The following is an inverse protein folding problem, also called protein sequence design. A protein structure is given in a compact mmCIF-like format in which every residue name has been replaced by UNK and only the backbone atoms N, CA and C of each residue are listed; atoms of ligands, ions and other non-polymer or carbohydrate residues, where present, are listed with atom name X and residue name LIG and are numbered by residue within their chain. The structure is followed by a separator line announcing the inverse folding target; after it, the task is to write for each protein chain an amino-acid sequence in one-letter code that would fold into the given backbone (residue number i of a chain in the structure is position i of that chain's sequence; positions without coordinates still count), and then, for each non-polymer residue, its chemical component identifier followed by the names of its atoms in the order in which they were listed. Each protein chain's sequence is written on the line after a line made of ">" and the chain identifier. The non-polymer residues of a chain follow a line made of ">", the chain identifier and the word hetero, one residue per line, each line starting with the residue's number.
data_IF_570234003832
#
_entry.id   IF_570234003832
#
_cell.length_a   1.000
_cell.length_b   1.000
_cell.length_c   1.000
_cell.angle_alpha   90.00
_cell.angle_beta   90.00
_cell.angle_gamma   90.00
#
_symmetry.space_group_name_H-M   'P 1'
#
loop_
_entity.id
_entity.type
_entity.pdbx_description
1 polymer ?
#
# COMPACT_ATOMS: atom_id res chain seq x y z
N UNK A 1 -25.67 38.62 -14.95
CA UNK A 1 -26.56 37.54 -14.64
C UNK A 1 -26.61 36.43 -15.50
N UNK A 2 -27.47 37.21 -16.31
CA UNK A 2 -28.48 36.11 -17.65
C UNK A 2 -26.54 34.76 -18.30
N UNK A 3 -25.87 35.80 -18.35
CA UNK A 3 -24.44 35.16 -18.81
C UNK A 3 -23.86 33.57 -18.08
N UNK A 4 -24.49 34.32 -16.79
CA UNK A 4 -23.19 33.09 -15.44
C UNK A 4 -25.16 31.59 -15.66
N UNK A 5 -26.06 32.24 -15.86
CA UNK A 5 -27.08 31.45 -16.00
C UNK A 5 -26.94 30.33 -16.93
N UNK A 6 -26.76 30.94 -18.46
CA UNK A 6 -26.78 29.97 -19.23
C UNK A 6 -24.93 29.07 -18.71
N UNK A 7 -24.11 29.58 -18.10
CA UNK A 7 -23.00 28.94 -18.00
C UNK A 7 -23.36 27.82 -17.03
N UNK A 8 -23.70 27.84 -16.13
CA UNK A 8 -24.95 26.77 -15.47
C UNK A 8 -25.22 25.98 -15.83
N UNK A 9 -26.56 26.32 -16.38
CA UNK A 9 -27.21 24.82 -17.47
C UNK A 9 -26.49 24.54 -18.20
N UNK A 10 -25.59 25.04 -18.44
CA UNK A 10 -24.44 24.12 -19.85
C UNK A 10 -23.76 22.70 -18.88
N UNK A 11 -23.70 23.33 -18.28
CA UNK A 11 -22.67 22.45 -16.84
C UNK A 11 -23.48 21.35 -16.34
N UNK A 12 -24.47 21.57 -15.86
CA UNK A 12 -25.75 20.57 -15.50
C UNK A 12 -25.99 20.15 -16.86
N UNK A 13 -26.41 20.07 -17.73
CA UNK A 13 -26.86 19.51 -18.97
C UNK A 13 -25.36 18.41 -19.52
N UNK A 14 -24.15 18.73 -19.40
CA UNK A 14 -23.45 18.12 -19.99
C UNK A 14 -22.99 16.88 -18.54
N UNK A 15 -23.08 17.26 -16.96
CA UNK A 15 -23.20 16.24 -15.71
C UNK A 15 -24.13 15.23 -16.17
N UNK A 16 -25.43 15.70 -16.18
CA UNK A 16 -26.79 14.63 -16.85
C UNK A 16 -26.38 14.04 -18.07
N UNK A 17 -25.54 14.45 -18.95
CA UNK A 17 -25.29 13.55 -20.27
C UNK A 17 -24.26 12.57 -19.76
N UNK A 18 -22.86 12.84 -18.91
CA UNK A 18 -22.45 12.09 -18.59
C UNK A 18 -22.80 10.77 -17.39
N UNK A 19 -23.86 11.58 -16.30
CA UNK A 19 -24.46 10.78 -15.60
C UNK A 19 -25.26 9.58 -16.33
N UNK A 20 -26.13 9.94 -17.30
CA UNK A 20 -26.82 8.62 -18.22
C UNK A 20 -26.11 7.49 -18.65
N UNK A 21 -24.75 8.08 -19.37
CA UNK A 21 -23.20 6.99 -19.73
C UNK A 21 -22.89 6.30 -18.36
N UNK A 22 -22.73 6.89 -17.56
CA UNK A 22 -22.36 5.71 -16.56
C UNK A 22 -23.45 4.63 -16.09
N UNK A 23 -25.09 4.95 -16.36
CA UNK A 23 -26.09 4.50 -15.88
C UNK A 23 -26.50 3.19 -16.72
N UNK A 24 -25.93 3.60 -17.80
CA UNK A 24 -25.97 2.72 -19.15
C UNK A 24 -24.47 1.42 -19.02
N UNK A 25 -23.50 1.86 -18.61
CA UNK A 25 -22.01 1.00 -18.26
C UNK A 25 -22.45 -0.11 -17.33
N UNK A 26 -23.19 0.54 -15.94
CA UNK A 26 -23.64 -0.34 -15.29
C UNK A 26 -24.37 -1.04 -15.51
N UNK A 27 -25.95 -1.23 -16.19
CA UNK A 27 -26.72 -1.75 -17.01
C UNK A 27 -26.16 -2.93 -17.73
N UNK A 28 -24.89 -2.57 -18.14
CA UNK A 28 -24.34 -3.59 -18.83
C UNK A 28 -23.49 -4.42 -18.36
N UNK A 29 -22.71 -4.20 -17.27
CA UNK A 29 -21.95 -4.88 -16.04
C UNK A 29 -22.93 -5.97 -15.71
N UNK A 30 -24.22 -5.49 -15.10
CA UNK A 30 -25.22 -6.49 -14.29
C UNK A 30 -25.69 -7.48 -15.50
N UNK A 31 -25.65 -6.86 -16.60
CA UNK A 31 -26.28 -8.29 -17.59
C UNK A 31 -25.45 -9.27 -17.44
N UNK A 32 -23.59 -8.76 -18.09
CA UNK A 32 -22.71 -9.71 -17.85
C UNK A 32 -22.42 -10.67 -16.87
N UNK A 33 -22.69 -9.82 -15.53
CA UNK A 33 -22.48 -10.93 -13.87
C UNK A 33 -23.27 -11.77 -14.31
N UNK A 34 -24.67 -11.27 -14.46
CA UNK A 34 -26.00 -12.69 -14.98
C UNK A 34 -25.49 -13.89 -16.22
N UNK A 35 -25.01 -13.32 -16.76
CA UNK A 35 -24.58 -14.05 -17.68
C UNK A 35 -23.61 -14.83 -17.52
N UNK A 36 -22.61 -14.87 -16.80
CA UNK A 36 -21.43 -15.17 -16.19
C UNK A 36 -21.86 -16.20 -15.32
N UNK A 37 -22.68 -15.81 -14.52
CA UNK A 37 -23.08 -16.53 -13.41
C UNK A 37 -23.62 -18.00 -13.59
N UNK A 38 -23.00 -19.10 -13.55
CA UNK A 38 -22.99 -20.48 -13.40
C UNK A 38 -24.16 -20.94 -13.50
N UNK A 39 -25.18 -21.60 -14.24
CA UNK A 39 -26.22 -21.81 -13.92
C UNK A 39 -25.65 -23.28 -13.09
N UNK A 40 -25.28 -22.92 -11.87
CA UNK A 40 -25.50 -24.23 -11.19
C UNK A 40 -26.71 -24.89 -10.60
N UNK A 41 -26.87 -25.99 -11.40
CA UNK A 41 -27.58 -27.41 -10.74
C UNK A 41 -26.95 -27.84 -9.17
N UNK A 42 -26.84 -26.75 -8.74
CA UNK A 42 -26.92 -27.81 -7.49
C UNK A 42 -28.04 -28.86 -7.84
N UNK A 43 -27.28 -30.50 -8.04
CA UNK A 43 -27.90 -31.48 -7.91
C UNK A 43 -27.95 -31.52 -6.35
N UNK A 44 -29.05 -31.59 -5.72
CA UNK A 44 -28.85 -32.35 -4.14
C UNK A 44 -28.68 -33.69 -4.30
N UNK A 45 -27.53 -34.28 -4.77
CA UNK A 45 -26.85 -35.43 -4.03
C UNK A 45 -26.78 -35.14 -2.61
N UNK A 46 -27.82 -35.41 -2.24
CA UNK A 46 -27.61 -35.63 -0.37
C UNK A 46 -26.11 -37.32 0.25
N UNK A 47 -25.11 -36.67 -0.15
CA UNK A 47 -24.16 -37.71 0.72
C UNK A 47 -24.36 -37.58 1.85
N UNK A 48 -25.71 -39.22 1.86
CA UNK A 48 -25.47 -39.52 2.96
C UNK A 48 -24.05 -39.76 4.03
N UNK A 49 -23.47 -39.28 5.05
CA UNK A 49 -22.48 -39.09 5.36
C UNK A 49 -22.71 -40.08 6.86
N UNK A 50 -21.98 -41.77 6.17
CA UNK A 50 -22.88 -42.89 7.31
C UNK A 50 -21.35 -42.34 8.66
N UNK A 51 -21.79 -42.71 9.66
CA UNK A 51 -21.41 -42.37 10.85
C UNK A 51 -20.52 -43.78 10.77
N UNK A 52 -19.37 -43.50 10.92
CA UNK A 52 -17.85 -44.58 10.98
C UNK A 52 -17.99 -44.57 12.87
N UNK A 53 -18.31 -45.73 12.86
CA UNK A 53 -18.13 -46.24 14.19
C UNK A 53 -16.74 -46.53 14.46
N UNK A 54 -16.34 -45.71 15.61
CA UNK A 54 -15.04 -45.90 16.45
C UNK A 54 -14.86 -46.52 17.23
N UNK A 55 -14.27 -47.79 17.51
CA UNK A 55 -13.97 -48.66 18.49
C UNK A 55 -13.05 -48.07 19.06
N UNK A 56 -12.98 -48.50 20.28
CA UNK A 56 -11.95 -47.74 21.60
C UNK A 56 -10.53 -49.22 21.62
N UNK A 57 -9.56 -48.44 22.27
CA UNK A 57 -8.43 -49.48 22.91
C UNK A 57 -6.91 -49.45 22.51
N UNK A 58 -6.22 -48.42 22.73
CA UNK A 58 -4.83 -48.75 22.27
C UNK A 58 -4.37 -48.11 24.07
N UNK A 59 -3.88 -48.51 25.26
CA UNK A 59 -3.21 -47.67 26.03
C UNK A 59 -1.68 -47.27 26.26
N UNK A 60 -0.96 -46.10 25.51
CA UNK A 60 0.79 -46.03 25.55
C UNK A 60 1.17 -44.71 25.79
N UNK A 61 1.28 -44.23 27.53
CA UNK A 61 2.18 -43.39 27.93
C UNK A 61 3.13 -43.16 26.77
N UNK A 62 2.72 -41.63 26.74
CA UNK A 62 4.77 -40.39 26.20
C UNK A 62 3.98 -39.58 27.56
N UNK A 63 4.98 -39.20 27.91
CA UNK A 63 5.31 -37.80 29.19
C UNK A 63 4.66 -36.65 28.42
N UNK A 64 3.50 -35.99 28.29
CA UNK A 64 3.60 -34.19 27.74
C UNK A 64 4.42 -33.38 29.29
N UNK A 65 5.36 -32.58 28.65
CA UNK A 65 5.83 -31.50 29.29
C UNK A 65 5.42 -30.09 29.01
N UNK A 66 4.20 -30.34 29.74
CA UNK A 66 3.48 -28.66 30.15
C UNK A 66 4.41 -27.35 30.27
N UNK A 67 4.60 -26.84 28.97
CA UNK A 67 5.40 -25.53 29.15
C UNK A 67 3.88 -24.70 28.83
N UNK A 68 3.28 -24.60 29.38
CA UNK A 68 2.13 -23.42 29.48
C UNK A 68 2.39 -22.00 29.35
N UNK A 69 2.99 -21.50 28.13
CA UNK A 69 2.94 -20.03 27.46
C UNK A 69 1.44 -19.22 27.96
N UNK A 70 1.69 -18.84 29.02
CA UNK A 70 0.53 -17.66 29.56
C UNK A 70 0.67 -16.58 28.33
N UNK A 71 -0.56 -16.71 27.68
CA UNK A 71 -0.77 -15.73 26.37
C UNK A 71 -1.53 -14.31 27.36
N UNK A 72 -0.40 -13.38 27.82
CA UNK A 72 -1.00 -12.32 28.42
C UNK A 72 -2.05 -11.98 27.62
N UNK A 73 -2.97 -11.69 28.33
CA UNK A 73 -4.19 -10.99 27.70
C UNK A 73 -3.94 -9.88 27.91
N UNK A 74 -3.50 -8.75 26.65
CA UNK A 74 -3.78 -7.21 26.18
C UNK A 74 -4.89 -7.03 27.39
N UNK A 75 -4.58 -5.86 28.27
CA UNK A 75 -6.09 -5.43 28.68
C UNK A 75 -6.63 -4.48 28.25
N UNK A 76 -7.95 -4.70 28.56
CA UNK A 76 -8.89 -3.78 27.55
C UNK A 76 -8.23 -1.90 27.68
N UNK A 77 -7.88 -2.03 28.52
CA UNK A 77 -7.17 -0.35 28.36
C UNK A 77 -6.24 -0.31 27.58
N UNK A 78 -5.38 -1.00 27.25
CA UNK A 78 -4.42 -0.91 26.32
C UNK A 78 -4.92 -0.69 24.65
N UNK A 79 -5.91 -1.67 24.52
CA UNK A 79 -6.34 -1.45 23.37
C UNK A 79 -7.04 0.04 23.32
N UNK A 80 -7.97 0.09 24.31
CA UNK A 80 -8.66 1.41 24.33
C UNK A 80 -7.90 2.63 24.43
N UNK A 81 -6.19 2.80 24.47
CA UNK A 81 -5.52 3.61 24.59
C UNK A 81 -4.84 4.15 23.01
N UNK A 82 -4.79 2.71 22.61
CA UNK A 82 -4.77 2.82 20.90
C UNK A 82 -5.75 3.55 20.18
N UNK A 83 -6.62 3.26 20.45
CA UNK A 83 -7.98 3.39 19.62
C UNK A 83 -8.12 5.25 19.70
N UNK A 84 -7.41 5.05 20.91
CA UNK A 84 -7.85 6.91 21.30
C UNK A 84 -6.32 7.84 20.53
N UNK A 85 -5.38 6.91 20.12
CA UNK A 85 -4.14 7.52 19.31
C UNK A 85 -4.54 7.32 17.98
N UNK A 86 -5.54 6.74 17.27
CA UNK A 86 -5.59 6.60 15.94
C UNK A 86 -6.82 7.24 15.48
N UNK A 87 -7.82 8.02 16.30
CA UNK A 87 -8.70 8.65 15.81
C UNK A 87 -8.36 10.13 16.65
N UNK A 88 -7.75 10.06 17.49
CA UNK A 88 -7.16 11.74 18.38
C UNK A 88 -6.62 12.81 17.07
N UNK A 89 -6.07 12.55 16.31
CA UNK A 89 -5.35 13.30 14.95
C UNK A 89 -6.02 13.86 14.13
N UNK A 90 -7.77 14.55 14.20
CA UNK A 90 -8.48 15.22 13.51
C UNK A 90 -9.44 15.67 14.54
N UNK A 91 -9.01 16.97 15.28
CA UNK A 91 -9.56 17.97 14.83
C UNK A 91 -9.60 19.63 15.93
N UNK A 92 -9.46 21.14 15.33
CA UNK A 92 -9.60 22.10 16.22
C UNK A 92 -7.99 22.54 15.66
N UNK A 93 -7.83 23.37 14.61
CA UNK A 93 -7.96 24.87 14.71
C UNK A 93 -8.77 25.21 13.22
N UNK A 94 -10.17 25.42 13.57
CA UNK A 94 -11.17 26.81 13.01
C UNK A 94 -10.48 28.08 14.30
N UNK A 95 -10.04 29.16 13.34
CA UNK A 95 -9.90 30.66 13.49
C UNK A 95 -10.55 31.28 11.99
N UNK A 96 -12.03 31.40 12.38
CA UNK A 96 -13.33 32.40 11.53
C UNK A 96 -12.39 33.72 12.10
N UNK A 97 -11.31 34.75 11.03
CA UNK A 97 -11.28 36.22 10.98
C UNK A 97 -10.88 36.83 9.97
N UNK A 98 -12.40 37.48 9.23
CA UNK A 98 -12.58 38.23 8.59
C UNK A 98 -12.44 38.37 6.81
N UNK A 99 -13.65 39.10 6.42
CA UNK A 99 -13.46 38.90 4.71
C UNK A 99 -13.25 40.62 5.02
N UNK A 100 -12.50 41.25 3.40
CA UNK A 100 -12.86 42.68 3.04
C UNK A 100 -11.41 43.16 2.18
N UNK A 101 -11.70 43.86 1.01
CA UNK A 101 -11.02 44.52 0.39
C UNK A 101 -10.11 44.19 -0.74
N UNK A 102 -10.30 44.36 -1.91
CA UNK A 102 -10.36 45.47 -2.93
C UNK A 102 -8.47 45.50 -3.63
N UNK A 103 -8.04 45.81 -4.45
CA UNK A 103 -8.00 46.12 -5.95
C UNK A 103 -7.55 45.88 -6.51
N UNK A 104 -7.36 45.07 -7.78
CA UNK A 104 -6.56 45.74 -9.15
C UNK A 104 -5.36 45.59 -9.69
N UNK A 105 -5.52 45.93 -10.84
CA UNK A 105 -4.33 46.62 -11.87
C UNK A 105 -3.96 45.29 -12.97
N UNK A 106 -4.09 45.23 -13.53
CA UNK A 106 -3.76 44.90 -15.25
C UNK A 106 -2.29 45.54 -15.31
N UNK A 107 -1.32 44.80 -15.72
CA UNK A 107 -0.24 45.34 -16.49
C UNK A 107 0.37 44.49 -17.59
N UNK A 108 0.08 45.15 -18.53
CA UNK A 108 0.73 44.38 -19.86
C UNK A 108 2.20 44.59 -19.64
N UNK A 109 3.29 44.03 -20.36
CA UNK A 109 3.87 44.24 -21.44
C UNK A 109 4.54 43.04 -22.06
N UNK A 110 5.00 42.80 -23.92
CA UNK A 110 5.51 42.25 -24.01
C UNK A 110 6.73 42.82 -23.77
N UNK A 111 8.41 41.94 -24.27
CA UNK A 111 8.83 42.52 -25.43
C UNK A 111 10.46 41.55 -24.61
N UNK A 112 11.08 41.08 -25.62
CA UNK A 112 12.22 40.54 -25.66
C UNK A 112 12.68 40.19 -26.72
N UNK A 113 13.35 40.98 -27.63
CA UNK A 113 14.16 40.89 -28.77
C UNK A 113 15.38 40.09 -28.77
N UNK A 114 15.63 39.32 -29.84
CA UNK A 114 17.08 38.80 -30.27
C UNK A 114 17.59 39.59 -31.21
N UNK A 115 19.20 39.67 -31.03
CA UNK A 115 20.41 39.87 -31.78
C UNK A 115 20.68 41.45 -31.89
N UNK A 116 21.65 41.69 -31.38
CA UNK A 116 22.88 41.03 -31.62
C UNK A 116 23.89 42.13 -32.75
N UNK A 117 24.58 43.48 -31.95
CA UNK A 117 25.69 43.40 -32.24
C UNK A 117 26.86 44.59 -31.99
N UNK A 118 28.01 44.20 -31.10
CA UNK A 118 29.04 44.64 -31.54
C UNK A 118 29.78 46.16 -30.45
N UNK A 119 30.83 46.51 -29.83
CA UNK A 119 31.74 46.84 -29.97
C UNK A 119 32.16 47.57 -28.41
N UNK A 120 33.68 47.21 -28.40
CA UNK A 120 34.43 48.25 -28.00
C UNK A 120 34.60 48.53 -26.19
N UNK A 121 35.86 48.34 -26.10
CA UNK A 121 37.02 48.55 -25.06
C UNK A 121 36.91 48.56 -23.42
N UNK A 122 37.51 47.96 -22.67
CA UNK A 122 38.35 47.95 -21.76
C UNK A 122 38.32 48.90 -20.32
N UNK A 123 38.48 47.76 -19.30
CA UNK A 123 38.97 48.87 -18.19
C UNK A 123 38.56 47.55 -16.93
N UNK A 124 40.19 46.76 -16.51
CA UNK A 124 40.04 45.95 -15.49
C UNK A 124 40.49 47.13 -14.57
N UNK A 125 40.25 47.30 -12.88
CA UNK A 125 39.58 45.95 -11.90
C UNK A 125 38.96 46.91 -11.15
N UNK A 126 37.57 45.86 -10.67
CA UNK A 126 37.27 45.98 -8.74
C UNK A 126 37.33 44.69 -8.26
N UNK A 127 37.29 44.05 -7.58
CA UNK A 127 37.02 43.43 -6.76
C UNK A 127 35.79 43.42 -5.48
N UNK A 128 34.58 43.78 -6.12
CA UNK A 128 33.43 43.66 -5.41
C UNK A 128 33.02 42.33 -4.84
N UNK A 129 33.98 42.31 -3.57
CA UNK A 129 32.62 40.89 -2.96
C UNK A 129 31.47 40.93 -2.66
N UNK A 130 30.68 41.10 -3.61
CA UNK A 130 29.39 40.81 -3.73
C UNK A 130 29.20 39.29 -3.29
N UNK A 131 28.94 38.73 -2.23
CA UNK A 131 28.14 37.86 -1.63
C UNK A 131 26.63 38.10 -2.36
N UNK A 132 26.61 36.42 -2.95
CA UNK A 132 25.55 36.18 -3.76
C UNK A 132 24.18 36.40 -2.72
N UNK A 133 23.63 37.02 -3.29
CA UNK A 133 21.96 37.34 -2.70
C UNK A 133 21.46 35.44 -2.75
N UNK A 134 20.66 35.24 -1.60
CA UNK A 134 20.23 33.82 -1.73
C UNK A 134 18.95 33.58 -2.22
N UNK A 135 19.73 33.10 -3.47
CA UNK A 135 18.39 32.14 -4.45
C UNK A 135 16.83 31.73 -4.01
N UNK A 136 16.28 32.89 -3.41
CA UNK A 136 15.03 32.69 -2.87
C UNK A 136 14.57 31.28 -3.75
N UNK A 137 14.36 32.24 -5.37
CA UNK A 137 12.99 30.91 -6.17
C UNK A 137 13.62 29.47 -6.34
N UNK A 138 14.36 29.24 -6.32
CA UNK A 138 15.21 27.94 -6.19
C UNK A 138 14.77 27.05 -5.37
N UNK A 139 14.79 27.61 -4.02
CA UNK A 139 14.43 27.35 -2.46
C UNK A 139 12.80 26.84 -2.47
N UNK A 140 12.10 27.76 -3.22
CA UNK A 140 10.58 27.27 -3.06
C UNK A 140 10.23 26.20 -3.68
N UNK A 141 10.96 26.16 -4.76
CA UNK A 141 10.62 25.01 -5.69
C UNK A 141 10.75 23.90 -5.32
N UNK A 142 11.68 23.28 -4.61
CA UNK A 142 12.46 22.37 -3.68
C UNK A 142 11.87 22.06 -2.95
N UNK A 143 11.12 22.94 -2.17
CA UNK A 143 10.38 22.46 -0.99
C UNK A 143 9.28 21.82 -1.31
N UNK A 144 8.40 22.67 -2.55
CA UNK A 144 7.36 22.15 -2.88
C UNK A 144 7.19 20.77 -3.72
N UNK A 145 8.56 20.17 -4.39
CA UNK A 145 8.84 19.10 -4.84
C UNK A 145 8.78 18.24 -3.82
N UNK A 146 9.66 18.58 -2.86
CA UNK A 146 9.98 17.65 -1.70
C UNK A 146 8.28 17.15 -1.09
N UNK A 147 7.58 18.08 -0.58
CA UNK A 147 6.27 17.99 -0.30
C UNK A 147 5.23 17.11 -0.79
N UNK A 148 4.93 17.26 -2.25
CA UNK A 148 4.32 16.53 -3.29
C UNK A 148 4.76 14.79 -3.11
N UNK A 149 6.42 14.68 -3.16
CA UNK A 149 7.19 13.32 -2.98
C UNK A 149 6.56 12.73 -1.78
N UNK A 150 6.16 13.80 -0.78
CA UNK A 150 6.12 13.01 0.64
C UNK A 150 4.63 12.54 0.82
N UNK A 151 3.64 13.73 0.24
CA UNK A 151 2.32 13.16 0.23
C UNK A 151 1.97 12.18 -0.73
N UNK A 152 2.36 11.70 -2.45
CA UNK A 152 2.57 10.80 -2.62
C UNK A 152 3.04 9.67 -2.17
N UNK A 153 4.04 9.46 -1.17
CA UNK A 153 4.48 8.37 -0.32
C UNK A 153 3.85 7.61 0.35
N UNK A 154 2.72 9.47 1.67
CA UNK A 154 1.78 8.91 2.33
C UNK A 154 0.73 8.50 1.58
N UNK A 155 0.15 8.16 1.04
CA UNK A 155 -0.92 7.88 0.22
C UNK A 155 -0.87 6.23 -1.03
N UNK A 156 0.51 6.07 -0.70
CA UNK A 156 0.82 5.11 -1.29
C UNK A 156 1.46 3.96 0.22
N UNK A 157 1.66 4.48 1.15
CA UNK A 157 1.45 3.57 2.85
C UNK A 157 0.26 3.08 3.04
N UNK A 158 -0.82 3.64 2.38
CA UNK A 158 -2.23 3.07 2.79
C UNK A 158 -2.42 2.26 1.99
N UNK A 159 -1.55 1.83 0.58
CA UNK A 159 -1.81 0.46 0.04
C UNK A 159 -0.95 -1.00 0.28
N UNK A 160 -0.06 -0.24 1.33
CA UNK A 160 0.92 -1.55 1.78
C UNK A 160 -0.15 -2.58 2.15
N UNK A 161 0.35 -3.88 2.02
CA UNK A 161 -0.48 -4.76 2.44
C UNK A 161 0.00 -5.35 3.90
N UNK A 162 -0.90 -5.75 4.54
CA UNK A 162 -1.04 -6.53 5.59
C UNK A 162 -0.48 -7.92 5.73
N UNK A 163 0.76 -8.63 6.20
CA UNK A 163 0.69 -10.09 6.30
C UNK A 163 -0.26 -10.57 7.68
N UNK A 164 -1.45 -11.51 6.99
CA UNK A 164 -2.22 -12.00 8.52
C UNK A 164 -2.06 -13.01 8.95
N UNK A 165 -1.10 -12.73 10.11
CA UNK A 165 -0.35 -13.92 11.11
C UNK A 165 -2.45 -13.86 11.87
N UNK A 166 -3.07 -15.13 11.50
CA UNK A 166 -4.28 -15.47 11.96
C UNK A 166 -4.32 -17.01 11.86
N UNK A 167 -4.61 -17.63 13.12
CA UNK A 167 -4.68 -18.70 12.99
C UNK A 167 -5.89 -19.01 12.59
N UNK A 168 -6.31 -19.80 11.71
CA UNK A 168 -7.39 -20.41 10.67
C UNK A 168 -8.42 -20.98 11.12
N UNK A 169 -9.71 -21.32 11.14
CA UNK A 169 -10.95 -21.45 11.84
C UNK A 169 -11.27 -23.29 10.31
N UNK A 170 -11.73 -24.58 10.96
CA UNK A 170 -12.09 -24.95 10.65
C UNK A 170 -11.54 -25.82 9.41
N UNK A 171 -11.08 -25.30 8.31
CA UNK A 171 -11.01 -25.56 6.66
C UNK A 171 -9.64 -26.01 6.25
N UNK A 172 -8.73 -25.41 7.09
CA UNK A 172 -7.29 -25.82 6.98
C UNK A 172 -6.70 -27.01 6.77
N UNK A 173 -7.33 -27.73 7.56
CA UNK A 173 -7.20 -29.11 8.04
C UNK A 173 -6.60 -29.96 7.32
N UNK A 174 -6.45 -29.87 6.11
CA UNK A 174 -5.53 -31.00 5.18
C UNK A 174 -3.98 -30.13 4.77
N UNK A 175 -3.88 -29.08 5.12
CA UNK A 175 -2.69 -28.55 4.35
C UNK A 175 -1.51 -28.24 5.72
N UNK A 176 -0.43 -28.93 5.38
CA UNK A 176 0.83 -29.04 5.93
C UNK A 176 1.54 -27.10 5.36
N UNK A 177 2.14 -26.73 6.76
CA UNK A 177 2.51 -25.47 6.97
C UNK A 177 3.93 -25.91 5.72
N UNK A 178 4.38 -25.53 4.47
CA UNK A 178 6.26 -25.77 4.18
C UNK A 178 6.91 -25.01 4.98
N UNK A 179 7.06 -24.47 5.53
CA UNK A 179 7.89 -23.52 6.57
C UNK A 179 7.84 -24.01 7.86
N UNK A 180 6.86 -24.80 8.79
CA UNK A 180 7.28 -24.79 9.96
C UNK A 180 6.45 -26.42 9.96
N UNK A 181 5.80 -27.01 8.90
CA UNK A 181 5.97 -28.20 9.36
C UNK A 181 4.08 -28.75 9.90
N UNK A 182 3.43 -27.59 10.76
CA UNK A 182 2.40 -27.90 11.41
C UNK A 182 1.15 -27.98 10.41
N UNK A 183 0.17 -29.03 10.64
CA UNK A 183 -0.66 -30.00 9.71
C UNK A 183 -2.08 -28.40 10.31
N UNK A 184 -3.19 -28.24 9.22
CA UNK A 184 -4.14 -27.66 10.04
C UNK A 184 -4.62 -26.40 10.41
N UNK A 185 -3.33 -25.59 10.99
CA UNK A 185 -3.05 -24.75 11.95
C UNK A 185 -3.14 -22.96 11.06
N UNK A 186 -2.43 -23.06 10.06
CA UNK A 186 -2.32 -21.96 9.22
C UNK A 186 -1.68 -22.20 7.79
N UNK A 187 -1.46 -21.13 6.96
CA UNK A 187 -0.75 -21.34 5.65
C UNK A 187 0.28 -20.66 6.01
N UNK A 188 1.40 -21.54 4.84
CA UNK A 188 2.31 -20.94 4.81
C UNK A 188 3.09 -19.35 4.92
N UNK A 189 2.24 -18.85 4.00
CA UNK A 189 2.18 -17.26 4.24
C UNK A 189 1.81 -16.57 5.60
N UNK A 190 1.09 -17.13 6.53
CA UNK A 190 0.17 -16.65 7.93
C UNK A 190 1.48 -17.81 9.06
N UNK A 191 2.70 -18.24 8.90
CA UNK A 191 3.31 -19.20 9.59
C UNK A 191 4.04 -18.04 11.15
N UNK A 192 3.45 -18.46 11.82
CA UNK A 192 3.82 -17.68 13.12
C UNK A 192 5.17 -17.80 13.60
N UNK A 193 5.89 -19.09 13.03
CA UNK A 193 7.56 -19.39 13.48
C UNK A 193 8.28 -18.60 12.56
N UNK A 194 8.11 -18.57 11.21
CA UNK A 194 8.76 -17.85 9.91
C UNK A 194 7.67 -16.37 9.61
N UNK A 195 8.13 -15.74 10.26
CA UNK A 195 7.41 -14.39 10.04
C UNK A 195 7.09 -13.43 8.89
N UNK A 196 8.94 -13.11 8.64
CA UNK A 196 9.55 -12.40 7.48
C UNK A 196 9.69 -13.57 6.25
N UNK A 197 9.59 -12.71 4.75
CA UNK A 197 10.10 -13.05 3.64
C UNK A 197 11.38 -13.17 3.76
N UNK A 198 12.19 -12.65 3.91
CA UNK A 198 13.75 -12.75 3.89
C UNK A 198 14.23 -14.27 4.89
N UNK A 199 13.56 -13.88 6.18
CA UNK A 199 13.72 -15.15 6.83
C UNK A 199 13.46 -16.87 5.99
N UNK A 200 11.85 -16.62 5.45
CA UNK A 200 11.26 -17.39 4.77
C UNK A 200 12.22 -17.80 3.67
N UNK A 201 13.29 -17.22 2.58
CA UNK A 201 14.07 -17.03 1.92
C UNK A 201 15.22 -18.07 2.30
N UNK A 202 15.78 -17.59 2.88
CA UNK A 202 16.97 -18.27 3.90
C UNK A 202 16.46 -19.66 4.13
N UNK A 203 15.76 -19.74 4.57
CA UNK A 203 14.41 -21.66 5.05
C UNK A 203 14.45 -22.37 3.57
N UNK A 204 14.06 -21.61 2.41
CA UNK A 204 13.86 -22.16 1.55
C UNK A 204 15.01 -22.73 0.81
N UNK A 205 16.19 -21.73 1.05
CA UNK A 205 17.80 -22.43 0.36
C UNK A 205 18.26 -23.51 1.74
N UNK A 206 17.89 -22.98 2.66
CA UNK A 206 18.93 -24.15 3.13
C UNK A 206 18.06 -25.60 3.15
N UNK A 207 16.60 -25.59 2.80
CA UNK A 207 15.74 -26.73 2.72
C UNK A 207 15.45 -27.21 1.65
N UNK A 208 16.87 -26.84 0.33
CA UNK A 208 15.93 -27.16 -1.17
C UNK A 208 14.61 -26.97 -1.36
N UNK A 209 13.96 -25.61 -1.12
CA UNK A 209 12.64 -25.60 -1.62
C UNK A 209 12.25 -25.11 -2.89
N UNK A 210 11.44 -25.26 -3.50
CA UNK A 210 11.03 -24.87 -5.00
C UNK A 210 10.43 -23.00 -4.04
N UNK A 211 11.43 -21.62 -4.68
CA UNK A 211 10.94 -20.14 -4.65
C UNK A 211 9.39 -20.18 -4.93
N UNK A 212 8.69 -20.61 -6.04
CA UNK A 212 7.63 -20.73 -6.79
C UNK A 212 6.50 -21.19 -6.18
N UNK A 213 6.55 -22.32 -5.75
CA UNK A 213 5.22 -23.29 -4.94
C UNK A 213 5.61 -23.94 -3.54
N UNK A 214 6.97 -23.58 -2.76
CA UNK A 214 7.42 -24.51 -1.75
C UNK A 214 7.68 -25.57 -1.34
N UNK A 215 7.20 -25.97 -2.65
CA UNK A 215 7.79 -27.86 -2.41
C UNK A 215 9.05 -28.19 -2.84
N UNK A 216 9.25 -29.42 -3.18
CA UNK A 216 10.50 -30.15 -3.53
C UNK A 216 10.06 -30.37 -4.75
N UNK A 217 11.04 -29.86 -6.13
CA UNK A 217 10.66 -29.76 -7.11
C UNK A 217 12.28 -30.08 -8.00
N UNK A 218 13.17 -30.63 -7.69
CA UNK A 218 14.64 -30.72 -8.00
C UNK A 218 14.07 -31.88 -8.81
N UNK A 219 13.34 -32.86 -8.80
CA UNK A 219 13.12 -33.95 -10.34
C UNK A 219 12.37 -33.78 -11.35
N UNK A 220 11.52 -32.42 -11.57
CA UNK A 220 10.22 -32.29 -12.14
C UNK A 220 10.31 -30.91 -13.12
N UNK A 221 10.91 -29.88 -12.22
CA UNK A 221 10.93 -28.81 -12.58
C UNK A 221 9.69 -28.00 -11.82
N UNK A 222 9.40 -26.81 -11.66
CA UNK A 222 8.26 -26.41 -10.96
C UNK A 222 6.96 -26.09 -12.21
N UNK A 223 6.04 -26.39 -12.18
CA UNK A 223 5.17 -26.16 -13.12
C UNK A 223 4.44 -24.58 -12.66
N UNK A 224 4.25 -24.40 -11.57
CA UNK A 224 4.04 -22.89 -10.83
C UNK A 224 4.78 -21.92 -11.10
N UNK A 225 4.98 -21.23 -12.23
CA UNK A 225 5.76 -20.40 -12.75
C UNK A 225 5.10 -19.53 -12.81
N UNK A 226 4.02 -19.71 -12.89
CA UNK A 226 3.05 -18.42 -13.68
C UNK A 226 2.46 -17.12 -12.63
N UNK A 227 2.68 -17.33 -11.71
CA UNK A 227 1.48 -16.43 -10.65
C UNK A 227 2.51 -15.62 -9.91
N UNK A 228 2.32 -14.31 -10.49
CA UNK A 228 2.58 -13.05 -9.68
C UNK A 228 2.03 -12.86 -8.19
N UNK A 229 3.20 -12.47 -7.89
CA UNK A 229 2.82 -12.44 -6.17
C UNK A 229 1.77 -11.27 -6.26
N UNK A 230 0.48 -11.64 -5.43
CA UNK A 230 -0.46 -11.03 -5.06
C UNK A 230 0.03 -9.75 -4.12
N UNK A 231 0.77 -9.63 -3.62
CA UNK A 231 1.60 -8.28 -2.77
C UNK A 231 2.06 -7.96 -3.38
N UNK A 232 2.82 -7.93 -4.48
CA UNK A 232 3.16 -7.33 -5.67
C UNK A 232 2.98 -6.94 -6.59
N UNK A 233 1.69 -7.56 -6.87
CA UNK A 233 0.63 -7.05 -7.76
C UNK A 233 -0.24 -5.77 -7.47
N UNK A 234 -0.43 -5.78 -6.14
CA UNK A 234 -0.90 -4.44 -5.51
C UNK A 234 0.15 -3.44 -4.88
N UNK A 235 1.45 -3.53 -5.29
CA UNK A 235 1.77 -2.10 -5.26
C UNK A 235 2.40 -1.78 -6.68
N UNK A 236 2.44 -2.50 -7.58
CA UNK A 236 2.29 -2.39 -8.85
C UNK A 236 1.16 -1.49 -9.57
N UNK A 237 -0.26 -1.74 -9.16
CA UNK A 237 -1.01 -1.31 -9.46
C UNK A 237 -1.35 0.10 -8.82
N UNK A 238 -1.18 -0.12 -7.49
CA UNK A 238 -1.62 1.25 -6.67
C UNK A 238 -1.07 1.85 -6.07
N UNK A 239 0.33 1.61 -5.62
CA UNK A 239 1.22 2.27 -5.49
C UNK A 239 3.16 2.03 -5.81
N UNK A 240 2.71 2.71 -7.59
CA UNK A 240 3.72 3.01 -8.10
C UNK A 240 5.19 3.57 -7.80
N UNK A 241 4.94 4.23 -6.37
CA UNK A 241 5.99 5.07 -6.23
C UNK A 241 7.18 4.20 -5.42
N UNK A 242 6.45 3.21 -4.70
CA UNK A 242 6.75 1.62 -4.15
C UNK A 242 7.53 0.74 -4.79
N UNK A 243 7.07 0.68 -6.17
CA UNK A 243 7.60 -0.12 -7.17
C UNK A 243 9.22 -1.00 -7.04
N UNK A 244 10.33 0.19 -6.24
CA UNK A 244 11.43 -0.70 -6.01
C UNK A 244 11.67 -1.70 -4.63
N UNK A 245 10.13 -1.65 -4.02
CA UNK A 245 10.33 -2.92 -2.89
C UNK A 245 9.83 -4.05 -3.37
N UNK A 246 9.10 -4.09 -5.17
CA UNK A 246 8.88 -5.16 -5.76
C UNK A 246 10.35 -6.05 -6.21
N UNK A 247 10.20 -7.39 -5.66
CA UNK A 247 11.58 -8.22 -5.87
C UNK A 247 11.66 -8.59 -6.96
N UNK A 248 13.07 -8.54 -7.82
CA UNK A 248 12.96 -8.67 -9.20
C UNK A 248 12.86 -9.72 -9.82
N UNK A 249 13.04 -10.62 -8.65
CA UNK A 249 12.19 -12.18 -9.21
C UNK A 249 11.02 -13.11 -8.78
N UNK A 250 10.46 -13.79 -9.20
CA UNK A 250 9.31 -14.16 -8.94
C UNK A 250 9.89 -15.15 -7.82
N UNK A 251 8.58 -15.03 -7.28
CA UNK A 251 8.84 -15.60 -6.04
C UNK A 251 7.06 -16.07 -5.33
N UNK A 252 6.71 -16.92 -4.30
CA UNK A 252 5.65 -17.54 -3.57
C UNK A 252 5.33 -16.56 -2.57
N UNK A 253 4.27 -15.99 -2.63
CA UNK A 253 3.24 -15.08 -1.85
C UNK A 253 4.22 -15.22 -0.44
N UNK A 254 4.25 -16.05 0.06
CA UNK A 254 4.84 -16.17 1.49
C UNK A 254 6.29 -15.58 2.12
N UNK A 255 7.33 -15.53 0.78
CA UNK A 255 8.54 -14.93 0.70
C UNK A 255 8.50 -13.84 0.08
N UNK A 256 7.68 -12.60 0.29
CA UNK A 256 7.70 -11.53 -0.50
C UNK A 256 7.87 -10.67 1.09
N UNK A 257 8.69 -9.75 0.73
CA UNK A 257 9.16 -8.84 2.06
C UNK A 257 8.04 -7.50 1.82
N UNK A 258 7.31 -7.09 1.08
CA UNK A 258 6.38 -5.94 0.68
C UNK A 258 5.73 -5.77 2.23
N UNK A 259 5.26 -6.93 2.60
CA UNK A 259 4.24 -6.67 4.04
C UNK A 259 4.82 -6.43 5.26
N UNK A 260 6.53 -6.84 5.16
CA UNK A 260 7.64 -6.37 5.91
C UNK A 260 8.08 -5.03 6.12
N UNK A 261 8.07 -4.30 4.56
CA UNK A 261 8.53 -3.20 4.31
C UNK A 261 7.46 -1.72 5.12
N UNK A 262 6.40 -1.98 5.69
CA UNK A 262 5.81 -1.02 6.29
C UNK A 262 6.00 0.03 7.59
N UNK A 263 6.98 -1.01 8.61
CA UNK A 263 7.60 0.19 10.06
C UNK A 263 8.76 0.64 8.50
N UNK A 264 9.73 0.28 7.82
CA UNK A 264 10.31 1.31 7.08
C UNK A 264 10.28 2.00 6.30
N UNK A 265 9.08 2.13 5.67
CA UNK A 265 8.67 3.23 4.86
C UNK A 265 7.98 4.31 5.78
N UNK A 266 7.04 3.63 6.87
CA UNK A 266 6.71 4.63 8.19
C UNK A 266 7.75 5.47 8.26
N UNK A 267 8.77 4.83 8.75
CA UNK A 267 10.13 5.92 9.20
C UNK A 267 10.28 6.83 8.57
N UNK A 268 10.83 6.28 6.79
CA UNK A 268 11.13 7.58 6.00
C UNK A 268 10.04 8.37 5.43
N UNK A 269 8.77 7.80 5.67
CA UNK A 269 8.23 9.44 5.87
C UNK A 269 8.00 10.26 7.16
N UNK A 270 7.93 9.45 8.06
CA UNK A 270 8.73 10.66 9.39
C UNK A 270 9.96 11.31 9.32
N UNK A 271 10.93 10.80 8.63
CA UNK A 271 12.17 10.79 8.27
C UNK A 271 12.31 12.56 7.22
N UNK A 272 11.15 12.34 6.31
CA UNK A 272 10.95 13.01 5.52
C UNK A 272 10.15 14.67 5.88
N UNK A 273 9.36 14.06 6.82
CA UNK A 273 8.18 15.15 7.36
C UNK A 273 9.20 16.01 8.44
N UNK A 274 10.27 15.27 8.96
CA UNK A 274 11.29 16.21 9.81
C UNK A 274 12.12 17.33 9.33
N UNK A 275 12.36 16.80 7.86
CA UNK A 275 13.38 17.80 7.07
C UNK A 275 12.50 18.42 6.54
N UNK A 276 11.08 18.45 5.88
CA UNK A 276 10.36 19.30 6.07
C UNK A 276 10.02 20.62 6.86
N UNK A 277 9.77 20.18 8.06
CA UNK A 277 9.27 21.26 9.04
C UNK A 277 10.20 20.77 10.09
N UNK A 278 12.04 21.00 10.27
CA UNK A 278 12.31 20.99 11.16
C UNK A 278 11.86 22.06 12.37
N UNK A 279 11.68 21.51 13.64
CA UNK A 279 11.24 21.85 14.86
C UNK A 279 11.92 23.08 15.11
N UNK A 280 11.59 24.13 15.41
CA UNK A 280 12.40 25.56 15.93
C UNK A 280 12.09 25.14 17.22
N UNK A 281 13.12 24.64 17.77
CA UNK A 281 12.97 24.50 19.04
C UNK A 281 13.87 26.03 19.21
N UNK A 282 12.76 26.79 19.59
CA UNK A 282 13.11 28.20 20.35
C UNK A 282 13.58 27.71 22.35
#
# INVERSE_FOLDING_TARGET
>A
MEFEMTRVEKILNEEKACFAEIKKMLKCMEKKVTELAPQGRYSDTAYEIEPAEMSPDIPGNTEEREDSERTESQSDDEYLAWLIEESGERDEQTTEQNPLSIDDETVTKEREMANSEVGGCGQEPMEDESTPAPNEPVQKNRTRGRQMENGKLEHSFNYLPKRKIQEFTKNTAFSRCSLCGRQGKHFSDSCPRITRGFDGWDFIEDNGLCRHCLEDCSQKGCSNRSDNCWYCEVILKKAPILRSLVPQKYHHRTLCPIPDSKPEIAASIKKMKKKLFPSRHY
#
